data_IF_786465744480
#
_entry.id   IF_786465744480
#
_cell.length_a   1.000
_cell.length_b   1.000
_cell.length_c   1.000
_cell.angle_alpha   90.00
_cell.angle_beta   90.00
_cell.angle_gamma   90.00
#
_symmetry.space_group_name_H-M   'P 1'
#
loop_
_entity.id
_entity.type
_entity.pdbx_description
1 polymer ?
#
# COMPACT_ATOMS: atom_id res chain seq x y z
N UNK A 1 25.98 9.35 7.88
CA UNK A 1 24.59 9.70 8.18
C UNK A 1 23.45 10.10 7.30
N UNK A 2 22.52 9.87 6.14
CA UNK A 2 21.89 10.40 5.77
C UNK A 2 19.96 10.61 6.05
N UNK A 3 19.50 11.37 5.63
CA UNK A 3 17.97 11.35 5.96
C UNK A 3 17.48 12.44 4.77
N UNK A 4 15.79 12.38 4.82
CA UNK A 4 15.21 13.31 4.41
C UNK A 4 13.93 13.25 4.62
N UNK A 5 13.71 14.76 5.19
CA UNK A 5 12.61 15.17 5.58
C UNK A 5 11.10 15.67 4.52
N UNK A 6 10.52 14.55 4.46
CA UNK A 6 9.22 14.87 3.32
C UNK A 6 8.07 15.71 3.80
N UNK A 7 7.77 17.03 3.62
CA UNK A 7 6.48 17.57 4.17
C UNK A 7 4.72 17.32 3.45
N UNK A 8 4.00 17.71 3.86
CA UNK A 8 3.16 16.98 3.59
C UNK A 8 2.98 17.64 1.91
N UNK A 9 2.94 18.70 1.55
CA UNK A 9 3.15 19.57 0.74
C UNK A 9 4.05 19.42 -0.32
N UNK A 10 5.40 18.63 -0.22
CA UNK A 10 6.34 18.35 -0.73
C UNK A 10 6.27 16.59 -1.57
N UNK A 11 5.11 15.98 -1.18
CA UNK A 11 4.94 14.73 -1.70
C UNK A 11 4.77 14.86 -2.80
N UNK A 12 5.09 13.77 -3.57
CA UNK A 12 4.31 14.24 -5.30
C UNK A 12 3.38 12.83 -5.33
N UNK A 13 2.81 13.30 -6.29
CA UNK A 13 1.54 12.25 -6.89
C UNK A 13 2.29 11.73 -7.96
N UNK A 14 2.08 10.01 -8.22
CA UNK A 14 2.23 9.52 -8.87
C UNK A 14 0.75 8.16 -9.22
N UNK A 15 1.20 7.76 -10.92
CA UNK A 15 -0.59 6.65 -11.29
C UNK A 15 0.69 5.29 -10.71
N UNK A 16 -0.06 4.70 -9.68
CA UNK A 16 0.54 3.21 -9.40
C UNK A 16 -0.32 1.81 -10.31
N UNK A 17 0.15 1.24 -11.10
CA UNK A 17 -0.31 0.44 -12.00
C UNK A 17 -1.17 -0.49 -11.33
N UNK A 18 -2.44 -0.96 -12.03
CA UNK A 18 -3.69 -1.96 -11.50
C UNK A 18 -4.46 -1.05 -10.13
N UNK A 19 -4.40 0.26 -9.84
CA UNK A 19 -4.66 1.19 -8.96
C UNK A 19 -6.10 1.48 -10.05
N UNK A 20 -6.95 2.11 -9.25
CA UNK A 20 -8.21 2.62 -9.65
C UNK A 20 -9.15 3.30 -8.33
N UNK A 21 -9.88 4.52 -8.70
CA UNK A 21 -10.27 5.84 -8.26
C UNK A 21 -9.69 5.78 -6.97
N UNK A 22 -8.39 5.81 -7.29
CA UNK A 22 -7.34 6.75 -5.85
C UNK A 22 -6.46 7.98 -6.13
N UNK A 23 -6.20 8.16 -5.50
CA UNK A 23 -4.85 9.11 -5.43
C UNK A 23 -3.41 8.56 -4.82
N UNK A 24 -2.47 8.14 -5.22
CA UNK A 24 -1.68 8.19 -4.95
C UNK A 24 -0.27 9.02 -4.22
N UNK A 25 0.52 9.07 -3.46
CA UNK A 25 1.23 10.05 -3.01
C UNK A 25 2.53 9.34 -2.47
N UNK A 26 3.85 10.01 -2.93
CA UNK A 26 5.02 9.26 -2.74
C UNK A 26 5.66 10.04 -1.60
N UNK A 27 6.04 9.31 -0.78
CA UNK A 27 6.81 10.03 0.79
C UNK A 27 8.12 9.81 0.53
N UNK A 28 8.57 8.89 1.03
CA UNK A 28 10.02 8.61 0.24
C UNK A 28 10.42 7.11 -0.25
N UNK A 29 11.14 7.37 -1.39
CA UNK A 29 11.86 6.43 -2.46
C UNK A 29 13.28 5.48 -1.83
N UNK A 30 13.78 4.99 -2.23
CA UNK A 30 14.96 4.58 -2.02
C UNK A 30 16.18 5.25 -2.25
N UNK A 31 15.95 5.64 -2.99
CA UNK A 31 16.89 7.14 -3.63
C UNK A 31 17.37 8.28 -2.08
N UNK A 32 16.08 8.24 -1.68
CA UNK A 32 16.09 9.55 -0.31
C UNK A 32 17.86 9.58 0.23
N UNK A 33 17.64 8.57 0.62
CA UNK A 33 18.85 8.49 1.65
C UNK A 33 20.05 7.36 1.17
N UNK A 34 19.79 6.92 -0.32
CA UNK A 34 21.12 6.06 -0.84
C UNK A 34 21.28 4.83 0.19
N UNK A 35 20.79 4.47 0.99
CA UNK A 35 21.09 3.23 2.00
C UNK A 35 20.17 2.09 1.99
N UNK A 36 18.94 2.14 1.30
CA UNK A 36 17.86 1.32 1.37
C UNK A 36 16.71 0.79 0.05
N UNK A 37 15.74 -0.11 0.75
CA UNK A 37 14.67 -0.41 -0.39
C UNK A 37 13.48 -0.10 0.04
N UNK A 38 13.65 0.65 1.11
CA UNK A 38 11.98 1.06 1.32
C UNK A 38 11.52 2.44 0.51
N UNK A 39 10.22 2.48 0.16
CA UNK A 39 9.67 3.26 -0.31
C UNK A 39 8.17 3.19 0.37
N UNK A 40 8.22 4.40 0.74
CA UNK A 40 6.92 4.91 1.48
C UNK A 40 5.75 5.70 0.77
N UNK A 41 4.18 5.32 0.54
CA UNK A 41 3.71 6.32 0.44
C UNK A 41 1.86 6.68 0.87
N UNK A 42 1.10 7.26 0.97
CA UNK A 42 0.03 7.38 1.12
C UNK A 42 -0.93 7.46 0.48
N UNK A 43 -2.04 6.68 0.36
CA UNK A 43 -3.07 6.80 -0.77
C UNK A 43 -4.03 6.74 -0.41
N UNK A 44 -5.07 7.67 -1.00
CA UNK A 44 -6.58 8.40 -0.79
C UNK A 44 -7.11 7.71 -1.42
N UNK A 45 -7.95 6.26 -1.33
CA UNK A 45 -8.65 5.78 -2.04
C UNK A 45 -10.66 6.17 -1.68
N UNK A 46 -11.25 6.77 -3.35
CA UNK A 46 -12.37 6.95 -2.94
C UNK A 46 -13.18 5.98 -2.76
N UNK A 47 -14.33 5.85 -2.52
CA UNK A 47 -15.67 4.72 -2.27
C UNK A 47 -15.40 4.02 -3.25
N UNK A 48 -15.29 2.60 -3.06
CA UNK A 48 -15.29 1.76 -4.57
C UNK A 48 -14.02 1.67 -5.09
N UNK A 49 -12.81 1.97 -4.41
CA UNK A 49 -11.70 2.73 -5.30
C UNK A 49 -10.51 1.48 -4.73
N UNK A 50 -9.62 1.08 -5.14
CA UNK A 50 -8.58 0.45 -4.51
C UNK A 50 -7.44 -0.51 -5.78
N UNK A 51 -6.91 -1.96 -5.55
CA UNK A 51 -6.25 -2.16 -6.62
C UNK A 51 -6.16 -3.45 -7.00
N UNK A 52 -6.51 -4.02 -8.23
CA UNK A 52 -6.76 -5.03 -8.59
C UNK A 52 -6.31 -6.57 -8.62
N UNK A 53 -6.63 -7.17 -8.29
CA UNK A 53 -6.01 -8.47 -7.70
C UNK A 53 -4.43 -9.18 -8.19
N UNK A 54 -4.06 -8.86 -7.40
CA UNK A 54 -2.78 -9.51 -8.16
C UNK A 54 -1.22 -9.78 -7.25
N UNK A 55 -0.08 -10.53 -7.37
CA UNK A 55 1.11 -10.41 -6.72
C UNK A 55 1.91 -9.35 -7.24
N UNK A 56 2.42 -9.39 -6.09
CA UNK A 56 3.43 -7.83 -5.84
C UNK A 56 4.94 -8.73 -5.22
N UNK A 57 5.83 -8.45 -6.25
CA UNK A 57 7.27 -9.02 -5.94
C UNK A 57 7.96 -8.45 -4.59
N UNK A 58 7.51 -7.19 -4.10
CA UNK A 58 8.12 -6.42 -3.20
C UNK A 58 7.11 -7.18 -1.81
N UNK A 59 8.21 -7.34 -0.74
CA UNK A 59 7.04 -7.45 0.62
C UNK A 59 6.52 -5.85 1.00
N UNK A 60 5.27 -5.71 1.55
CA UNK A 60 4.33 -5.04 1.87
C UNK A 60 3.77 -4.50 2.96
N UNK A 61 3.65 -3.60 3.50
CA UNK A 61 2.91 -3.24 4.60
C UNK A 61 2.21 -2.42 4.24
N UNK A 62 0.76 -2.57 4.56
CA UNK A 62 -0.59 -1.60 4.87
C UNK A 62 -1.15 -1.31 6.23
N UNK A 63 -1.21 0.03 6.21
CA UNK A 63 -2.01 1.03 7.52
C UNK A 63 -3.16 1.50 7.38
N UNK A 64 -4.15 1.04 7.90
CA UNK A 64 -5.11 1.55 6.74
C UNK A 64 -5.70 3.22 8.66
N UNK A 65 -4.84 4.20 7.95
CA UNK A 65 -4.87 5.35 9.07
C UNK A 65 -6.65 5.71 8.78
N UNK A 66 -7.37 5.81 7.80
CA UNK A 66 -8.84 6.34 8.09
C UNK A 66 -9.40 5.87 7.07
N UNK A 67 -11.27 5.01 7.85
CA UNK A 67 -12.02 4.70 6.67
C UNK A 67 -11.74 3.17 6.60
N UNK A 68 -11.91 2.55 5.71
CA UNK A 68 -11.94 0.57 5.84
C UNK A 68 -11.36 0.21 4.06
N UNK A 69 -10.83 -0.90 4.27
CA UNK A 69 -10.95 -1.47 2.92
C UNK A 69 -10.98 -2.68 2.95
N UNK A 70 -11.79 -3.34 2.14
CA UNK A 70 -11.81 -5.38 1.92
C UNK A 70 -10.39 -5.41 1.80
N UNK A 71 -9.99 -6.52 2.30
CA UNK A 71 -8.99 -7.50 2.02
C UNK A 71 -9.26 -8.61 1.14
N UNK A 72 -8.71 -9.09 0.38
CA UNK A 72 -9.25 -10.41 -0.23
C UNK A 72 -7.12 -10.77 -0.33
N UNK A 73 -6.91 -11.69 0.35
CA UNK A 73 -5.66 -12.24 0.36
C UNK A 73 -5.11 -14.13 -0.19
N UNK A 74 -4.58 -14.46 -1.07
CA UNK A 74 -4.30 -16.03 -1.29
C UNK A 74 -6.04 -16.81 -1.66
N UNK A 75 -6.90 -16.03 -2.26
CA UNK A 75 -8.03 -16.99 -3.10
C UNK A 75 -7.54 -17.87 -3.60
N UNK A 76 -8.49 -19.08 -3.13
CA UNK A 76 -7.98 -20.21 -3.35
C UNK A 76 -6.95 -21.22 -2.86
N UNK A 77 -6.86 -20.42 -1.97
CA UNK A 77 -5.45 -21.56 -0.89
C UNK A 77 -5.82 -21.82 0.20
N UNK A 78 -5.11 -22.40 1.31
CA UNK A 78 -5.65 -22.99 2.51
C UNK A 78 -5.85 -21.44 3.07
N UNK A 79 -4.72 -20.73 2.60
CA UNK A 79 -4.22 -19.27 3.19
C UNK A 79 -5.14 -17.88 2.75
N UNK A 80 -6.16 -18.56 2.24
CA UNK A 80 -6.80 -17.05 1.94
C UNK A 80 -7.82 -16.72 2.85
N UNK A 81 -7.92 -15.51 2.59
CA UNK A 81 -8.58 -14.26 3.72
C UNK A 81 -9.31 -13.31 2.97
N UNK A 82 -10.51 -13.29 3.40
CA UNK A 82 -11.37 -12.29 2.89
C UNK A 82 -11.76 -11.48 4.02
N UNK A 83 -11.56 -10.25 4.24
CA UNK A 83 -12.20 -9.27 5.74
C UNK A 83 -11.80 -7.88 5.07
N UNK A 84 -13.26 -7.08 6.09
CA UNK A 84 -12.06 -5.63 6.23
C UNK A 84 -11.67 -5.18 7.39
N UNK A 85 -10.81 -4.30 6.55
CA UNK A 85 -9.64 -3.79 7.56
C UNK A 85 -10.11 -2.40 7.92
N UNK A 86 -10.41 -1.87 9.55
CA UNK A 86 -10.58 -0.98 9.47
C UNK A 86 -9.35 0.22 9.98
N UNK A 87 -9.07 1.79 10.33
CA UNK A 87 -8.55 2.44 11.03
C UNK A 87 -7.87 1.46 12.24
N UNK A 88 -6.74 1.95 12.09
CA UNK A 88 -5.74 1.45 12.58
C UNK A 88 -5.26 -0.22 12.59
N UNK A 89 -5.67 -1.22 11.55
CA UNK A 89 -5.78 -2.18 11.16
C UNK A 89 -4.70 -2.18 10.61
N UNK A 90 -4.16 -3.64 10.35
CA UNK A 90 -2.54 -3.69 9.12
C UNK A 90 -2.33 -4.50 8.89
N UNK A 91 -1.82 -4.93 7.17
CA UNK A 91 -1.72 -6.17 6.87
C UNK A 91 0.05 -6.23 6.25
N UNK A 92 0.36 -7.41 6.72
CA UNK A 92 1.71 -7.43 5.84
C UNK A 92 1.64 -8.70 4.86
N UNK A 93 2.48 -8.58 3.94
CA UNK A 93 2.65 -9.62 2.97
C UNK A 93 4.19 -9.82 2.66
N UNK A 94 4.42 -11.29 2.11
CA UNK A 94 5.63 -10.94 1.50
C UNK A 94 5.75 -11.58 0.29
N UNK A 95 6.90 -11.22 -0.41
CA UNK A 95 6.35 -11.43 -2.08
C UNK A 95 5.73 -12.61 -2.51
N UNK A 96 5.36 -12.07 -3.58
CA UNK A 96 4.74 -13.19 -4.60
C UNK A 96 3.13 -13.37 -4.17
N UNK A 97 3.01 -12.88 -2.98
CA UNK A 97 1.15 -12.75 -1.89
C UNK A 97 0.73 -12.37 -3.10
N UNK A 98 -1.06 -13.22 -3.24
CA UNK A 98 -1.50 -12.42 -4.33
C UNK A 98 -2.68 -11.78 -3.00
N UNK A 99 -3.22 -10.78 -3.71
CA UNK A 99 -3.79 -10.12 -3.04
C UNK A 99 -4.78 -8.59 -3.74
N UNK A 100 -5.90 -8.25 -3.08
CA UNK A 100 -6.65 -7.06 -3.66
C UNK A 100 -7.25 -6.43 -2.37
N UNK A 101 -7.51 -4.70 -2.48
CA UNK A 101 -8.02 -4.27 -1.60
C UNK A 101 -8.64 -3.18 -1.84
N UNK A 102 -10.31 -2.97 -1.48
CA UNK A 102 -10.91 -2.44 -2.00
C UNK A 102 -11.79 -1.33 -1.03
N UNK A 103 -11.90 -0.19 -1.20
CA UNK A 103 -12.90 0.72 -0.17
C UNK A 103 -14.09 0.35 -0.39
N UNK A 104 -14.43 -0.71 0.84
CA UNK A 104 -15.76 -1.03 0.67
C UNK A 104 -16.31 -0.36 1.45
N UNK A 105 -16.47 1.10 2.15
CA UNK A 105 -17.16 1.89 2.74
C UNK A 105 -17.92 3.01 2.20
N UNK A 106 -18.33 3.89 2.79
CA UNK A 106 -18.97 5.29 2.20
C UNK A 106 -18.15 6.89 2.54
N UNK A 107 -17.44 6.43 2.57
CA UNK A 107 -16.28 7.36 2.82
C UNK A 107 -14.78 7.31 2.48
N UNK A 108 -13.96 8.25 1.92
CA UNK A 108 -12.98 7.98 1.38
C UNK A 108 -11.91 7.35 2.48
N UNK A 109 -11.02 6.61 2.06
CA UNK A 109 -9.93 6.14 3.19
C UNK A 109 -8.87 5.88 2.83
N UNK A 110 -7.65 6.09 3.59
CA UNK A 110 -6.44 6.66 4.13
C UNK A 110 -5.80 5.70 4.02
N UNK A 111 -4.26 4.68 3.18
CA UNK A 111 -4.02 3.85 3.50
C UNK A 111 -2.53 4.28 3.50
N UNK A 112 -1.30 4.21 4.33
CA UNK A 112 0.11 3.98 4.87
C UNK A 112 0.66 2.66 4.05
N UNK A 113 1.38 3.05 3.41
CA UNK A 113 2.09 2.17 2.32
C UNK A 113 3.57 1.98 2.41
N UNK A 114 3.96 0.94 3.27
CA UNK A 114 5.55 0.63 2.83
C UNK A 114 5.60 -0.68 2.26
N UNK A 115 6.85 -0.70 0.99
CA UNK A 115 7.22 -1.33 0.21
C UNK A 115 8.90 -1.85 0.61
N UNK A 116 9.61 -2.68 0.61
CA UNK A 116 10.43 -3.45 0.34
C UNK A 116 11.13 -3.72 -0.49
N UNK A 117 11.89 -3.27 -1.16
CA UNK A 117 12.73 -4.11 -2.79
C UNK A 117 13.81 -4.87 -1.86
N UNK A 118 13.40 -6.45 -2.16
CA UNK A 118 14.66 -7.14 -2.07
C UNK A 118 15.49 -6.74 -2.21
N UNK A 119 17.17 -7.25 -1.75
CA UNK A 119 18.38 -7.27 -1.73
C UNK A 119 18.57 -7.78 -3.60
N UNK A 120 19.35 -7.55 -4.30
CA UNK A 120 19.87 -8.15 -5.06
C UNK A 120 21.18 -8.93 -4.77
N UNK A 121 20.42 -10.24 -5.28
CA UNK A 121 21.32 -11.51 -5.16
C UNK A 121 22.89 -11.36 -5.92
#
# INVERSE_FOLDING_TARGET
MSYKITRKDEAYKYEAPGHFDVRTTRLHDPVDVNVGGITMGLSHFLPGGGCNYGANAKESIYYILKGQMYLESEVGTENEVKTTLFAGDSYHCGPGTSKSIVNNGPVSSQVLVALVTPPEA
#
